data_IF_469208476342
#
_entry.id   IF_469208476342
#
_cell.length_a   1.000
_cell.length_b   1.000
_cell.length_c   1.000
_cell.angle_alpha   90.00
_cell.angle_beta   90.00
_cell.angle_gamma   90.00
#
_symmetry.space_group_name_H-M   'P 1'
#
loop_
_entity.id
_entity.type
_entity.pdbx_description
1 polymer ?
#
# COMPACT_ATOMS: atom_id res chain seq x y z
N UNK A 1 10.65 14.90 3.37
CA UNK A 1 12.01 13.95 3.64
C UNK A 1 13.27 14.30 2.78
N UNK A 2 14.66 14.30 3.52
CA UNK A 2 15.64 14.51 2.50
C UNK A 2 16.65 12.99 1.93
N UNK A 3 16.97 13.18 1.01
CA UNK A 3 17.68 12.24 0.55
C UNK A 3 17.89 11.11 1.03
N UNK A 4 19.02 11.40 2.03
CA UNK A 4 19.74 10.53 2.73
C UNK A 4 18.72 9.27 3.98
N UNK A 5 17.70 10.59 4.43
CA UNK A 5 16.76 9.71 4.75
C UNK A 5 15.65 8.84 4.08
N UNK A 6 15.48 8.99 2.69
CA UNK A 6 14.75 8.09 1.69
C UNK A 6 15.69 6.87 1.69
N UNK A 7 17.54 6.91 1.28
CA UNK A 7 17.83 5.93 1.34
C UNK A 7 17.97 4.89 2.94
N UNK A 8 18.22 5.60 3.11
CA UNK A 8 18.07 5.02 5.07
C UNK A 8 16.82 4.09 5.38
N UNK A 9 15.94 4.54 5.05
CA UNK A 9 14.26 3.64 5.04
C UNK A 9 14.49 2.75 4.38
N UNK A 10 14.93 2.90 2.62
CA UNK A 10 15.42 2.25 1.69
C UNK A 10 16.03 0.65 1.84
N UNK A 11 16.87 1.19 2.39
CA UNK A 11 18.23 0.47 3.25
C UNK A 11 17.12 -0.91 4.33
N UNK A 12 16.67 0.26 5.55
CA UNK A 12 15.78 -0.44 6.35
C UNK A 12 14.95 -1.95 5.92
N UNK A 13 14.28 -1.09 4.54
CA UNK A 13 13.36 -1.93 3.91
C UNK A 13 13.59 -3.03 3.48
N UNK A 14 14.87 -3.15 2.16
CA UNK A 14 15.86 -4.05 2.00
C UNK A 14 15.86 -5.54 2.89
N UNK A 15 16.49 -4.60 4.26
CA UNK A 15 16.74 -5.77 5.11
C UNK A 15 15.64 -6.21 6.06
N UNK A 16 15.13 -5.75 6.06
CA UNK A 16 12.86 -6.42 6.37
C UNK A 16 12.66 -7.19 5.58
N UNK A 17 12.47 -6.95 4.30
CA UNK A 17 12.42 -8.06 3.14
C UNK A 17 12.99 -9.30 3.41
N UNK A 18 14.42 -9.10 3.67
CA UNK A 18 15.66 -10.58 3.38
C UNK A 18 14.85 -11.37 4.84
N UNK A 19 14.24 -10.74 5.89
CA UNK A 19 14.00 -11.43 7.16
C UNK A 19 12.47 -12.14 6.93
N UNK A 20 11.79 -11.22 5.93
CA UNK A 20 10.28 -11.74 6.03
C UNK A 20 10.64 -12.79 4.46
N UNK A 21 11.49 -13.48 4.00
CA UNK A 21 11.68 -13.81 2.73
C UNK A 21 11.13 -13.37 1.54
N UNK A 22 11.06 -11.98 1.49
CA UNK A 22 10.36 -11.48 0.30
C UNK A 22 11.29 -10.86 -0.64
N UNK A 23 11.64 -11.64 -1.51
CA UNK A 23 12.34 -11.02 -3.05
C UNK A 23 12.10 -10.03 -3.97
N UNK A 24 12.40 -9.03 -3.95
CA UNK A 24 12.31 -7.65 -4.91
C UNK A 24 12.63 -8.57 -6.27
N UNK A 25 11.91 -8.04 -7.58
CA UNK A 25 12.39 -7.79 -8.80
C UNK A 25 13.62 -7.58 -8.52
N UNK A 26 14.85 -7.80 -9.84
CA UNK A 26 16.02 -7.48 -9.80
C UNK A 26 16.26 -6.33 -10.21
N UNK A 27 15.32 -5.42 -10.84
CA UNK A 27 15.39 -3.98 -11.21
C UNK A 27 15.18 -3.10 -9.62
N UNK A 28 14.30 -3.49 -8.98
CA UNK A 28 14.68 -2.88 -7.28
C UNK A 28 15.96 -2.63 -6.96
N UNK A 29 16.69 -3.15 -7.41
CA UNK A 29 18.08 -3.17 -6.26
C UNK A 29 18.73 -2.21 -7.44
N UNK A 30 18.17 -1.92 -8.68
CA UNK A 30 19.35 -1.08 -9.64
C UNK A 30 19.76 0.39 -9.08
N UNK A 31 20.81 0.01 -9.11
CA UNK A 31 21.52 2.08 -8.91
C UNK A 31 21.24 2.86 -10.11
N UNK A 32 21.48 4.09 -9.53
CA UNK A 32 21.89 5.54 -11.01
C UNK A 32 21.99 4.91 -12.24
N UNK A 33 23.25 4.27 -11.80
CA UNK A 33 24.74 4.10 -13.14
C UNK A 33 23.83 2.13 -14.02
N UNK A 34 22.98 1.73 -12.63
CA UNK A 34 22.40 0.68 -14.00
C UNK A 34 21.38 0.89 -14.68
N UNK A 35 20.52 2.14 -14.62
CA UNK A 35 19.57 2.23 -15.12
C UNK A 35 19.67 3.05 -16.98
N UNK A 36 21.16 3.28 -16.90
CA UNK A 36 21.77 4.10 -17.94
C UNK A 36 21.59 3.22 -19.23
N UNK A 37 21.01 3.95 -20.43
CA UNK A 37 20.64 2.90 -21.55
C UNK A 37 19.49 2.00 -21.74
N UNK A 38 19.04 2.02 -20.06
CA UNK A 38 17.96 1.13 -19.69
C UNK A 38 16.56 1.33 -20.48
N UNK A 39 16.10 2.51 -20.67
CA UNK A 39 15.14 2.87 -20.94
C UNK A 39 13.91 2.59 -21.79
N UNK A 40 14.64 1.62 -23.06
CA UNK A 40 13.71 1.07 -23.55
C UNK A 40 13.16 -0.28 -23.50
N UNK A 41 14.21 -1.20 -22.66
CA UNK A 41 13.83 -2.15 -22.13
C UNK A 41 13.45 -2.27 -20.88
N UNK A 42 13.16 -1.28 -19.89
CA UNK A 42 12.76 -1.25 -18.90
C UNK A 42 11.67 0.21 -18.79
N UNK A 43 11.12 0.11 -19.93
CA UNK A 43 9.87 1.25 -20.25
C UNK A 43 8.63 0.79 -19.78
N UNK A 44 8.20 -0.37 -19.20
CA UNK A 44 7.42 -0.66 -18.58
C UNK A 44 7.61 0.19 -16.92
N UNK A 45 8.65 -0.20 -16.56
CA UNK A 45 9.08 -0.02 -15.12
C UNK A 45 8.75 1.75 -14.79
N UNK A 46 9.60 2.16 -16.05
CA UNK A 46 9.28 4.16 -15.82
C UNK A 46 7.60 4.42 -16.27
N UNK A 47 7.04 3.97 -17.21
CA UNK A 47 5.61 4.64 -17.79
C UNK A 47 4.67 4.12 -16.82
N UNK A 48 4.95 2.94 -16.28
CA UNK A 48 3.80 2.54 -15.08
C UNK A 48 4.08 2.85 -13.79
N UNK A 49 5.16 3.35 -13.76
CA UNK A 49 5.56 3.96 -12.18
C UNK A 49 5.82 3.04 -11.14
N UNK A 50 6.49 1.84 -12.00
CA UNK A 50 6.64 0.63 -10.45
C UNK A 50 8.25 1.12 -9.96
N UNK A 51 8.36 0.20 -8.64
CA UNK A 51 9.43 0.59 -7.71
C UNK A 51 9.09 1.22 -6.33
N UNK A 52 9.90 2.44 -5.93
CA UNK A 52 9.67 2.81 -4.69
C UNK A 52 9.10 3.88 -4.90
N UNK A 53 8.31 4.15 -3.39
CA UNK A 53 7.63 4.90 -2.89
C UNK A 53 7.51 5.22 -1.63
N UNK A 54 7.55 6.33 -1.28
CA UNK A 54 8.11 7.15 0.16
C UNK A 54 7.13 7.84 0.61
N UNK A 55 6.29 8.24 1.12
CA UNK A 55 5.85 9.80 1.70
C UNK A 55 5.66 9.61 3.32
N UNK A 56 5.35 10.90 3.61
CA UNK A 56 4.83 11.08 4.89
C UNK A 56 3.66 11.85 4.71
N UNK A 57 2.91 11.85 3.68
CA UNK A 57 1.71 12.48 3.51
C UNK A 57 1.38 13.94 3.28
N UNK A 58 3.00 14.83 3.33
CA UNK A 58 3.63 16.12 3.91
C UNK A 58 2.82 16.41 5.52
N UNK A 59 2.28 15.70 6.26
CA UNK A 59 2.38 15.70 7.72
C UNK A 59 3.73 16.01 8.39
N UNK A 60 5.01 15.71 7.78
CA UNK A 60 6.54 16.14 8.03
C UNK A 60 7.18 15.21 9.28
N UNK A 61 5.77 14.66 9.53
CA UNK A 61 6.53 13.37 10.91
C UNK A 61 6.23 11.97 9.87
N UNK A 62 7.18 11.46 9.49
CA UNK A 62 7.21 10.36 8.75
C UNK A 62 6.75 9.55 9.78
N UNK A 63 7.31 9.03 11.14
CA UNK A 63 7.17 7.85 11.85
C UNK A 63 5.70 7.50 12.60
N UNK A 64 5.25 8.67 12.57
CA UNK A 64 4.11 8.53 13.11
C UNK A 64 3.06 8.31 11.83
N UNK A 65 2.98 9.12 10.71
CA UNK A 65 2.48 9.18 9.50
C UNK A 65 3.14 9.20 7.91
N UNK A 66 3.40 8.00 7.57
CA UNK A 66 4.29 7.31 6.69
C UNK A 66 3.91 5.93 6.08
N UNK A 67 4.16 6.14 4.77
CA UNK A 67 4.02 4.67 4.19
C UNK A 67 5.07 4.30 2.97
N UNK A 68 5.60 3.07 3.64
CA UNK A 68 6.81 2.65 2.19
C UNK A 68 6.66 1.81 1.74
N UNK A 69 6.58 1.91 0.29
CA UNK A 69 5.92 0.93 -0.62
C UNK A 69 6.66 0.75 -1.90
N UNK A 70 6.69 -0.58 -2.31
CA UNK A 70 7.34 -1.05 -3.51
C UNK A 70 6.09 -1.58 -4.41
N UNK A 71 5.95 -1.11 -5.42
CA UNK A 71 5.15 -1.26 -6.74
C UNK A 71 5.76 -2.45 -7.62
N UNK A 72 5.11 -3.51 -7.34
CA UNK A 72 5.73 -4.76 -7.94
C UNK A 72 5.34 -4.55 -9.95
N UNK A 73 3.82 -4.26 -9.60
CA UNK A 73 3.07 -4.58 -10.66
C UNK A 73 2.16 -2.92 -10.73
N UNK A 74 2.08 -2.56 -11.99
CA UNK A 74 0.82 -1.69 -12.27
C UNK A 74 0.16 -1.81 -13.55
N UNK A 75 -0.64 -1.80 -13.46
CA UNK A 75 -1.35 -1.30 -15.59
C UNK A 75 -1.58 0.06 -15.49
N UNK A 76 -1.28 0.17 -17.05
CA UNK A 76 -1.95 1.70 -17.31
C UNK A 76 -3.42 2.02 -18.09
N UNK A 77 -4.03 2.65 -17.18
CA UNK A 77 -5.39 2.39 -18.06
C UNK A 77 -5.60 3.31 -19.00
N UNK A 78 -4.66 3.46 -19.97
CA UNK A 78 -4.32 4.44 -21.31
C UNK A 78 -3.89 3.72 -22.14
N UNK A 79 -3.43 2.16 -21.84
CA UNK A 79 -3.32 1.42 -22.78
C UNK A 79 -4.47 -0.15 -22.34
N UNK A 80 -3.85 -0.92 -23.43
CA UNK A 80 -4.60 -2.66 -23.27
C UNK A 80 -3.37 -3.23 -22.45
N UNK A 81 -3.52 -2.89 -20.97
CA UNK A 81 -2.56 -3.72 -20.00
C UNK A 81 -3.12 -4.07 -18.86
N UNK A 82 -2.33 -4.15 -18.11
CA UNK A 82 -2.79 -5.53 -16.97
C UNK A 82 -4.14 -4.18 -15.89
N UNK A 83 -5.39 -5.16 -16.02
CA UNK A 83 -6.29 -4.25 -14.64
C UNK A 83 -5.97 -4.30 -13.62
N UNK A 84 -4.76 -4.48 -13.31
CA UNK A 84 -4.29 -4.48 -11.29
C UNK A 84 -3.64 -4.15 -11.06
N UNK A 85 -2.59 -3.92 -10.12
CA UNK A 85 -1.54 -3.54 -9.15
C UNK A 85 -1.57 -4.35 -8.13
N UNK A 86 -0.28 -4.66 -8.79
CA UNK A 86 0.20 -5.60 -7.18
C UNK A 86 1.73 -4.40 -6.08
N UNK A 87 1.71 -4.07 -5.00
CA UNK A 87 2.68 -3.30 -4.17
C UNK A 87 2.65 -3.74 -3.08
N UNK A 88 3.88 -3.95 -2.31
CA UNK A 88 4.03 -4.61 -1.22
C UNK A 88 4.17 -3.23 -0.18
N UNK A 89 3.63 -3.05 0.87
CA UNK A 89 3.86 -2.31 1.95
C UNK A 89 4.73 -2.42 3.57
N UNK A 90 5.27 -1.59 3.52
CA UNK A 90 6.03 -1.18 5.14
C UNK A 90 5.21 -0.49 5.85
N UNK A 91 4.59 -1.06 7.00
CA UNK A 91 3.97 0.11 8.10
C UNK A 91 4.22 -0.45 8.99
N UNK A 92 5.07 0.82 9.96
CA UNK A 92 5.87 0.21 11.23
C UNK A 92 4.60 0.57 12.54
N UNK A 93 5.29 -0.15 13.58
CA UNK A 93 4.59 -0.38 14.67
C UNK A 93 3.97 1.22 15.25
N UNK A 94 2.99 1.84 15.31
CA UNK A 94 2.05 2.96 15.49
C UNK A 94 2.27 3.94 14.59
N UNK A 95 2.56 3.13 13.51
CA UNK A 95 2.25 4.57 12.04
C UNK A 95 1.25 4.65 11.47
N UNK A 96 0.24 5.57 11.40
CA UNK A 96 -0.81 5.58 10.35
C UNK A 96 -0.46 5.61 9.12
N UNK A 97 -1.60 5.40 8.42
CA UNK A 97 -2.16 6.52 6.44
C UNK A 97 -2.98 7.25 6.98
N UNK A 98 -2.81 8.18 6.41
CA UNK A 98 -4.37 9.26 6.43
C UNK A 98 -5.72 8.42 6.19
N UNK A 99 -7.09 8.50 7.05
CA UNK A 99 -7.99 8.02 6.16
C UNK A 99 -8.66 8.57 4.91
N UNK A 100 -9.17 7.47 4.11
CA UNK A 100 -9.21 8.09 2.70
C UNK A 100 -9.79 6.77 2.12
N UNK A 101 -10.35 6.91 0.48
CA UNK A 101 -11.29 5.84 0.05
C UNK A 101 -11.22 5.68 -1.26
N UNK A 102 -11.47 5.03 -1.93
CA UNK A 102 -11.34 5.20 -3.49
C UNK A 102 -12.64 4.90 -4.41
N UNK A 103 -12.71 5.56 -5.27
CA UNK A 103 -13.98 5.46 -6.33
C UNK A 103 -13.98 4.48 -7.14
N UNK A 104 -12.90 3.98 -7.91
CA UNK A 104 -12.51 3.39 -8.90
C UNK A 104 -12.29 2.27 -9.11
N UNK A 105 -11.30 1.78 -7.80
CA UNK A 105 -10.48 0.96 -8.04
C UNK A 105 -10.94 -0.03 -6.22
N UNK A 106 -10.87 -1.33 -6.45
CA UNK A 106 -10.83 -1.99 -4.84
C UNK A 106 -9.67 -2.58 -4.57
N UNK A 107 -9.19 -2.96 -3.54
CA UNK A 107 -8.06 -3.57 -3.32
C UNK A 107 -8.52 -4.61 -2.51
N UNK A 108 -7.09 -5.65 -2.41
CA UNK A 108 -7.15 -6.73 -1.37
C UNK A 108 -5.58 -6.40 -0.33
N UNK A 109 -5.86 -6.18 0.74
CA UNK A 109 -4.83 -6.24 1.70
C UNK A 109 -5.07 -7.20 1.93
N UNK A 110 -3.22 -7.67 2.49
CA UNK A 110 -2.77 -9.35 2.79
C UNK A 110 -1.99 -8.86 3.67
N UNK A 111 -2.11 -9.28 5.02
CA UNK A 111 -1.35 -8.98 6.15
C UNK A 111 0.01 -10.24 5.92
N UNK A 112 1.03 -10.10 5.40
CA UNK A 112 2.03 -11.45 5.08
C UNK A 112 3.08 -10.99 5.94
N UNK A 113 2.65 -10.42 6.98
CA UNK A 113 3.78 -10.47 8.44
C UNK A 113 4.14 -9.65 8.94
N UNK A 114 5.13 -10.21 10.41
CA UNK A 114 6.12 -8.32 10.93
C UNK A 114 4.90 -8.39 12.29
N UNK A 115 3.61 -8.37 11.94
CA UNK A 115 2.86 -8.06 13.42
C UNK A 115 1.22 -8.14 13.14
N UNK A 116 0.30 -7.32 13.27
CA UNK A 116 -1.07 -7.23 13.29
C UNK A 116 -0.84 -6.14 12.55
N UNK A 117 -2.01 -6.30 11.56
CA UNK A 117 -2.37 -4.96 10.76
C UNK A 117 -3.37 -4.68 11.80
N UNK A 118 -3.83 -3.37 11.56
CA UNK A 118 -4.99 -2.47 12.60
C UNK A 118 -6.12 -1.75 11.36
N UNK A 119 -7.08 -2.06 10.93
CA UNK A 119 -7.86 -1.20 9.78
C UNK A 119 -8.76 -0.88 10.32
N UNK A 120 -8.92 0.60 10.42
CA UNK A 120 -10.18 1.31 10.99
C UNK A 120 -11.17 1.54 9.28
N UNK A 121 -12.40 1.86 9.67
CA UNK A 121 -13.53 1.16 8.52
C UNK A 121 -14.49 2.16 8.92
N UNK A 122 -14.85 2.85 7.90
CA UNK A 122 -16.35 3.43 7.44
C UNK A 122 -16.68 3.36 6.05
N UNK A 123 -17.85 3.81 5.96
CA UNK A 123 -18.74 3.89 4.63
C UNK A 123 -18.70 5.62 4.34
N UNK A 124 -18.67 5.61 3.18
CA UNK A 124 -18.63 6.89 2.61
C UNK A 124 -20.30 6.99 1.86
N UNK A 125 -20.95 8.44 2.45
CA UNK A 125 -22.14 9.05 2.16
C UNK A 125 -21.74 9.76 0.63
N UNK A 126 -23.06 10.14 -0.04
CA UNK A 126 -22.96 10.85 -1.32
C UNK A 126 -22.18 11.98 -1.61
N UNK A 127 -22.23 12.32 -0.64
CA UNK A 127 -21.18 13.51 -0.21
C UNK A 127 -19.97 13.64 0.20
N UNK A 128 -19.23 12.44 0.04
CA UNK A 128 -17.96 11.92 0.62
C UNK A 128 -17.41 12.16 1.73
N UNK A 129 -18.64 12.30 2.96
CA UNK A 129 -18.22 12.31 4.41
C UNK A 129 -18.28 10.68 4.47
N UNK A 130 -18.04 11.02 5.87
CA UNK A 130 -17.28 9.55 6.95
C UNK A 130 -19.13 9.05 7.38
N UNK A 131 -19.65 7.97 6.76
CA UNK A 131 -21.00 7.36 6.97
C UNK A 131 -21.38 6.89 8.43
N UNK A 132 -22.23 7.02 9.31
CA UNK A 132 -22.45 6.43 9.84
C UNK A 132 -23.49 5.47 10.19
N UNK A 133 -23.62 4.52 8.91
CA UNK A 133 -24.11 3.44 9.02
C UNK A 133 -23.22 2.21 8.95
N UNK A 134 -23.83 0.84 9.71
CA UNK A 134 -22.82 0.06 9.64
C UNK A 134 -22.18 -0.70 8.06
N UNK A 135 -21.10 -1.43 7.69
CA UNK A 135 -20.78 -1.44 6.56
C UNK A 135 -20.70 -3.26 6.51
N UNK A 136 -20.55 -3.79 5.16
CA UNK A 136 -20.30 -4.92 5.02
C UNK A 136 -19.02 -5.50 4.56
N UNK A 137 -17.82 -5.81 4.97
CA UNK A 137 -16.42 -6.20 4.87
C UNK A 137 -16.42 -7.70 4.08
N UNK A 138 -15.42 -8.30 3.87
CA UNK A 138 -14.99 -9.48 3.62
C UNK A 138 -13.56 -9.29 4.33
N UNK A 139 -13.54 -10.85 4.90
CA UNK A 139 -12.52 -10.80 5.57
C UNK A 139 -12.15 -12.35 5.37
N UNK A 140 -11.46 -12.65 4.46
CA UNK A 140 -10.42 -13.89 3.84
C UNK A 140 -11.52 -14.51 3.13
N UNK A 141 -12.32 -13.67 2.45
CA UNK A 141 -13.54 -14.09 1.93
C UNK A 141 -14.83 -14.46 2.71
N UNK A 142 -14.60 -13.94 4.21
CA UNK A 142 -16.05 -14.04 4.63
C UNK A 142 -16.56 -13.18 5.18
N UNK A 143 -18.15 -12.66 4.79
CA UNK A 143 -18.32 -11.61 5.29
C UNK A 143 -18.73 -10.88 6.31
N UNK A 144 -18.33 -10.13 6.97
CA UNK A 144 -18.94 -9.42 8.08
C UNK A 144 -19.52 -8.32 8.06
N UNK A 145 -20.01 -7.62 9.39
CA UNK A 145 -20.75 -6.34 9.62
C UNK A 145 -19.79 -5.77 10.23
N UNK A 146 -19.76 -4.41 10.51
CA UNK A 146 -18.88 -3.65 10.93
C UNK A 146 -19.09 -2.38 11.21
N UNK A 147 -19.21 -1.67 12.97
CA UNK A 147 -19.98 -0.32 12.88
C UNK A 147 -18.96 0.84 12.27
N UNK A 148 -19.85 2.06 11.87
CA UNK A 148 -18.50 2.75 11.95
C UNK A 148 -17.46 3.08 12.72
N UNK A 149 -16.04 2.94 12.01
CA UNK A 149 -15.11 3.41 12.95
C UNK A 149 -14.25 2.37 13.75
N UNK A 150 -15.18 0.60 13.32
CA UNK A 150 -14.69 -0.34 14.25
C UNK A 150 -13.46 -0.89 13.30
N UNK A 151 -12.50 -1.07 14.21
CA UNK A 151 -10.67 -1.51 13.67
C UNK A 151 -10.59 -3.21 13.28
N UNK A 152 -10.79 -3.65 12.12
CA UNK A 152 -10.45 -5.00 11.96
C UNK A 152 -8.85 -5.10 11.87
N UNK A 153 -8.58 -5.81 12.95
CA UNK A 153 -7.42 -6.63 13.37
C UNK A 153 -6.88 -7.41 12.09
N UNK A 154 -5.80 -7.91 11.53
CA UNK A 154 -5.86 -8.66 10.91
C UNK A 154 -3.95 -9.59 11.36
N UNK A 155 -4.37 -10.45 11.14
CA UNK A 155 -3.25 -11.36 11.85
C UNK A 155 -2.23 -11.69 10.54
N UNK A 156 -0.77 -12.00 10.43
CA UNK A 156 -0.51 -12.96 9.98
C UNK A 156 -1.33 -13.81 8.31
N UNK A 157 -1.21 -13.69 7.32
CA UNK A 157 -1.99 -14.30 6.62
C UNK A 157 -3.14 -13.77 6.35
N UNK A 158 -3.80 -13.29 7.22
CA UNK A 158 -5.19 -12.72 6.74
C UNK A 158 -5.46 -11.56 5.70
N UNK A 159 -6.54 -11.69 5.19
CA UNK A 159 -6.76 -10.35 4.28
C UNK A 159 -7.94 -9.85 4.43
N UNK A 160 -7.84 -8.30 4.48
CA UNK A 160 -9.71 -7.74 3.83
C UNK A 160 -9.67 -7.24 2.45
N UNK A 161 -10.53 -7.45 2.07
CA UNK A 161 -11.11 -6.77 0.39
C UNK A 161 -12.04 -5.44 1.03
N UNK A 162 -11.21 -4.19 0.58
CA UNK A 162 -11.72 -2.84 0.88
C UNK A 162 -12.60 -2.44 -0.84
N UNK A 163 -13.74 -2.59 -0.77
CA UNK A 163 -14.57 -1.94 -2.04
C UNK A 163 -14.52 -0.57 -2.28
N UNK A 164 -15.09 -0.38 -3.03
CA UNK A 164 -15.22 1.53 -3.41
C UNK A 164 -16.10 1.83 -2.56
N UNK A 165 -15.55 2.78 -2.32
CA UNK A 165 -16.18 4.00 -1.35
C UNK A 165 -16.27 3.70 -0.17
N UNK A 166 -14.95 2.88 0.05
CA UNK A 166 -15.39 2.46 1.70
C UNK A 166 -13.98 3.07 2.55
N UNK A 167 -14.37 4.29 3.04
CA UNK A 167 -13.10 4.10 3.89
C UNK A 167 -12.42 3.65 4.74
N UNK A 168 -11.09 4.18 4.63
CA UNK A 168 -10.04 3.02 5.51
C UNK A 168 -8.93 3.94 6.02
N UNK A 169 -8.11 3.44 6.71
CA UNK A 169 -6.16 3.66 7.22
C UNK A 169 -5.92 2.43 8.24
N UNK A 170 -4.99 2.31 7.97
CA UNK A 170 -3.95 1.40 9.07
C UNK A 170 -2.65 1.68 9.32
#
# INVERSE_FOLDING_TARGET
MKRSEINRLIQGSLAFFETMKFHLPAWGHWLPSDWRGKADVASEVIENMLGWDLTDFGSGDFERRGLILFTIRNGNPRSNDKAYAEKIMIVREGQETPMHFHWHKMEDIINRGGGNLAVELYGSTDDESLSDQPIKVKIDGVRRTVEPGDIATLGPGESICLERGMYHRF
#
